data_IF_971486927022
#
_entry.id   IF_971486927022
#
_cell.length_a   1.000
_cell.length_b   1.000
_cell.length_c   1.000
_cell.angle_alpha   90.00
_cell.angle_beta   90.00
_cell.angle_gamma   90.00
#
_symmetry.space_group_name_H-M   'P 1'
#
loop_
_entity.id
_entity.type
_entity.pdbx_description
1 polymer ?
#
# COMPACT_ATOMS: atom_id res chain seq x y z
N UNK A 1 -17.99 -20.99 -2.60
CA UNK A 1 -16.75 -19.77 -3.49
C UNK A 1 -15.71 -19.73 -3.07
N UNK A 2 -15.54 -19.37 -2.00
CA UNK A 2 -14.15 -18.68 -0.91
C UNK A 2 -13.40 -19.79 -1.24
N UNK A 3 -13.48 -21.19 -1.04
CA UNK A 3 -12.12 -22.14 -0.88
C UNK A 3 -11.94 -22.59 -2.76
N UNK A 4 -12.82 -22.02 -3.64
CA UNK A 4 -12.11 -22.19 -4.98
C UNK A 4 -11.10 -21.28 -5.31
N UNK A 5 -10.54 -20.12 -4.82
CA UNK A 5 -9.33 -19.59 -4.88
C UNK A 5 -8.20 -20.18 -4.53
N UNK A 6 -8.55 -20.74 -3.39
CA UNK A 6 -7.27 -21.40 -2.88
C UNK A 6 -6.81 -22.75 -3.22
N UNK A 7 -5.91 -23.04 -3.98
CA UNK A 7 -4.91 -23.98 -4.15
C UNK A 7 -4.64 -25.08 -3.34
N UNK A 8 -4.38 -24.67 -1.91
CA UNK A 8 -4.24 -25.48 -0.54
C UNK A 8 -4.65 -24.92 0.26
N UNK A 9 -5.18 -25.44 1.41
CA UNK A 9 -5.11 -25.40 2.77
C UNK A 9 -4.28 -25.55 3.61
N UNK A 10 -2.85 -25.50 3.10
CA UNK A 10 -1.15 -25.34 3.76
C UNK A 10 -0.89 -24.48 3.62
N UNK A 11 -0.51 -23.64 4.83
CA UNK A 11 0.51 -22.62 4.68
C UNK A 11 2.09 -22.39 4.50
N UNK A 12 2.53 -22.09 3.32
CA UNK A 12 3.76 -22.59 2.84
C UNK A 12 4.85 -21.15 4.24
N UNK A 13 5.44 -21.27 4.71
CA UNK A 13 5.87 -20.21 5.46
C UNK A 13 7.60 -20.11 4.05
N UNK A 14 7.63 -19.12 3.42
CA UNK A 14 8.75 -18.70 2.66
C UNK A 14 9.76 -17.97 2.95
N UNK A 15 9.62 -17.51 3.98
CA UNK A 15 10.97 -16.66 5.12
C UNK A 15 10.42 -16.43 5.83
N UNK A 16 11.51 -16.25 6.83
CA UNK A 16 11.50 -16.29 8.19
C UNK A 16 12.99 -14.75 8.51
N UNK A 17 12.72 -14.02 9.14
CA UNK A 17 13.54 -12.70 9.81
C UNK A 17 13.24 -11.77 9.21
N UNK A 18 12.25 -11.34 8.63
CA UNK A 18 11.57 -9.88 8.84
C UNK A 18 10.98 -9.48 10.20
N UNK A 19 11.47 -8.29 10.23
CA UNK A 19 10.42 -7.41 11.68
C UNK A 19 9.20 -7.54 11.75
N UNK A 20 8.76 -6.67 10.27
CA UNK A 20 7.69 -5.90 9.84
C UNK A 20 7.71 -6.16 8.15
N UNK A 21 6.98 -7.09 7.77
CA UNK A 21 6.73 -7.23 6.35
C UNK A 21 5.73 -6.45 5.56
N UNK A 22 5.98 -5.44 4.69
CA UNK A 22 5.09 -4.45 4.08
C UNK A 22 5.25 -4.80 2.75
N UNK A 23 4.01 -4.01 2.11
CA UNK A 23 3.75 -3.87 0.69
C UNK A 23 4.58 -4.82 -0.11
N UNK A 24 3.94 -6.33 -0.22
CA UNK A 24 4.24 -7.04 -1.30
C UNK A 24 4.08 -6.85 -2.42
N UNK A 25 4.69 -6.68 -3.58
CA UNK A 25 4.86 -6.49 -5.00
C UNK A 25 5.40 -7.93 -5.81
N UNK A 26 4.46 -7.86 -6.74
CA UNK A 26 5.15 -8.99 -7.84
C UNK A 26 4.95 -8.29 -8.99
N UNK A 27 6.94 -8.97 -9.21
CA UNK A 27 7.22 -7.87 -10.92
C UNK A 27 7.08 -9.34 -11.92
N UNK A 28 5.92 -8.87 -12.54
CA UNK A 28 5.72 -10.23 -13.44
C UNK A 28 7.04 -10.18 -14.52
N UNK A 29 7.75 -9.69 -15.28
CA UNK A 29 8.71 -9.82 -16.28
C UNK A 29 10.14 -10.37 -15.49
N UNK A 30 9.87 -10.37 -14.30
CA UNK A 30 10.96 -11.03 -13.28
C UNK A 30 10.77 -12.25 -12.64
N UNK A 31 9.68 -12.78 -12.73
CA UNK A 31 9.20 -13.57 -11.91
C UNK A 31 9.32 -13.75 -10.36
N UNK A 32 9.27 -11.78 -9.85
CA UNK A 32 9.85 -11.84 -8.68
C UNK A 32 9.01 -11.23 -7.57
N UNK A 33 8.77 -11.49 -6.29
CA UNK A 33 7.98 -10.94 -5.34
C UNK A 33 9.04 -10.07 -4.57
N UNK A 34 8.75 -8.90 -4.18
CA UNK A 34 9.17 -7.91 -3.34
C UNK A 34 8.44 -7.55 -2.12
N UNK A 35 9.21 -7.00 -1.17
CA UNK A 35 8.31 -6.38 -0.29
C UNK A 35 9.41 -5.74 0.95
N UNK A 36 8.97 -4.95 1.64
CA UNK A 36 9.47 -4.42 2.06
C UNK A 36 9.55 -4.61 3.89
N UNK A 37 11.32 -4.52 4.33
CA UNK A 37 11.04 -5.19 5.97
C UNK A 37 11.90 -4.14 6.30
N UNK A 38 10.74 -3.22 6.95
CA UNK A 38 10.45 -1.72 6.96
C UNK A 38 11.04 -1.26 8.16
N UNK A 39 11.25 -1.54 9.50
CA UNK A 39 11.89 -1.30 10.29
C UNK A 39 13.37 -1.64 10.62
N UNK A 40 13.84 -3.00 9.43
CA UNK A 40 15.07 -3.07 9.25
C UNK A 40 15.73 -2.00 8.26
N UNK A 41 14.99 -1.61 7.46
CA UNK A 41 15.39 -0.67 6.77
C UNK A 41 16.08 -1.35 5.66
N UNK A 42 15.00 -2.30 5.22
CA UNK A 42 15.62 -3.18 3.91
C UNK A 42 14.37 -3.38 2.82
N UNK A 43 14.81 -3.94 1.53
CA UNK A 43 13.58 -4.93 1.14
C UNK A 43 14.33 -6.24 0.72
N UNK A 44 13.27 -6.74 0.65
CA UNK A 44 13.39 -8.33 0.16
C UNK A 44 12.82 -8.57 -0.92
N UNK A 45 13.38 -10.21 -2.01
CA UNK A 45 13.17 -10.73 -2.57
C UNK A 45 13.28 -11.78 -2.61
N UNK A 46 11.92 -12.32 -3.37
CA UNK A 46 11.95 -13.78 -4.08
C UNK A 46 11.93 -14.21 -5.35
N UNK A 47 13.04 -14.60 -5.64
CA UNK A 47 13.10 -15.64 -7.00
C UNK A 47 13.78 -17.07 -6.76
N UNK A 48 12.77 -17.87 -7.85
CA UNK A 48 13.17 -19.24 -7.90
C UNK A 48 13.48 -19.92 -6.41
N UNK A 49 12.39 -19.34 -5.54
CA UNK A 49 12.32 -19.97 -4.36
C UNK A 49 13.37 -19.84 -2.82
N UNK A 50 14.22 -18.72 -3.41
CA UNK A 50 15.11 -18.03 -2.91
C UNK A 50 14.84 -17.09 -2.77
N UNK A 51 14.95 -16.74 -1.43
CA UNK A 51 14.82 -15.21 -0.59
C UNK A 51 16.14 -14.15 -0.37
N UNK A 52 16.33 -13.54 -0.60
CA UNK A 52 17.26 -12.76 -0.75
C UNK A 52 17.19 -11.06 -0.63
N UNK A 53 18.15 -9.97 0.17
CA UNK A 53 18.36 -8.61 0.45
C UNK A 53 18.00 -8.33 -1.46
N UNK A 54 16.51 -7.46 -1.69
CA UNK A 54 16.52 -6.62 -3.17
C UNK A 54 17.31 -4.72 -2.78
N UNK A 55 17.23 -4.65 -1.68
CA UNK A 55 17.48 -2.94 -1.84
C UNK A 55 17.82 -2.66 -0.02
N UNK A 56 19.24 -2.45 -0.02
CA UNK A 56 19.70 -1.86 1.88
C UNK A 56 21.06 -0.89 1.29
N UNK A 57 20.43 0.20 2.17
CA UNK A 57 19.25 0.80 2.82
C UNK A 57 18.03 1.12 1.85
N UNK A 58 16.83 1.04 2.19
CA UNK A 58 15.89 0.75 1.94
C UNK A 58 15.08 2.59 1.86
N UNK A 59 15.73 2.95 2.40
CA UNK A 59 14.91 4.33 3.31
C UNK A 59 13.56 4.68 4.18
N UNK A 60 13.72 3.04 4.92
CA UNK A 60 12.37 2.87 5.44
C UNK A 60 10.98 2.50 4.06
N UNK A 61 11.63 2.01 3.08
CA UNK A 61 10.44 1.92 2.17
C UNK A 61 9.25 1.28 2.89
N UNK A 62 8.00 1.31 2.53
CA UNK A 62 6.68 0.61 2.79
C UNK A 62 5.92 -0.25 1.98
N UNK A 63 4.81 0.58 1.55
CA UNK A 63 3.67 0.04 -0.17
C UNK A 63 4.17 0.17 -0.68
N UNK A 64 4.61 -0.67 -1.74
CA UNK A 64 4.76 -1.06 -3.07
C UNK A 64 4.06 -1.26 -4.17
N UNK A 65 3.81 -0.40 -5.57
CA UNK A 65 3.31 -1.16 -6.55
C UNK A 65 4.60 -1.31 -7.72
N UNK A 66 3.97 -1.75 -9.18
CA UNK A 66 4.47 -1.76 -10.52
C UNK A 66 3.71 -0.38 -11.25
N UNK A 67 4.54 0.44 -12.02
CA UNK A 67 4.18 1.45 -13.23
C UNK A 67 3.55 0.60 -14.65
N UNK A 68 2.95 1.26 -15.42
CA UNK A 68 2.84 0.52 -17.08
C UNK A 68 3.61 -0.16 -17.55
N UNK A 69 4.90 0.47 -16.58
CA UNK A 69 6.20 0.05 -17.54
C UNK A 69 6.69 -0.84 -16.72
N UNK A 70 6.13 -1.71 -15.76
CA UNK A 70 6.64 -2.75 -14.59
C UNK A 70 7.85 -1.97 -13.33
N UNK A 71 8.28 -0.82 -13.53
CA UNK A 71 9.26 -0.35 -12.65
C UNK A 71 8.91 -0.22 -11.15
N UNK A 72 9.37 -0.54 -10.52
CA UNK A 72 8.98 -0.89 -8.95
C UNK A 72 8.66 0.78 -8.19
N UNK A 73 7.64 1.07 -7.97
CA UNK A 73 6.91 2.47 -7.42
C UNK A 73 7.05 1.90 -5.53
N UNK A 74 7.85 2.99 -4.43
CA UNK A 74 7.38 2.58 -3.59
C UNK A 74 7.34 3.88 -2.73
N UNK A 75 6.40 3.78 -1.62
CA UNK A 75 6.03 4.79 -0.79
C UNK A 75 7.44 4.87 0.27
N UNK A 76 8.10 5.69 0.82
CA UNK A 76 9.25 6.24 1.71
C UNK A 76 8.79 6.52 2.95
N UNK A 77 9.06 6.08 4.25
CA UNK A 77 8.76 6.48 5.55
C UNK A 77 10.42 7.66 5.54
N UNK A 78 11.30 6.99 5.75
CA UNK A 78 12.81 7.80 5.78
C UNK A 78 12.89 8.75 4.40
N UNK A 79 12.56 8.88 3.76
CA UNK A 79 13.08 9.33 2.23
C UNK A 79 11.75 10.55 2.52
N UNK A 80 10.59 10.17 2.92
CA UNK A 80 9.22 11.24 3.16
C UNK A 80 8.72 11.70 1.80
N UNK A 81 9.03 10.61 0.68
CA UNK A 81 8.44 10.77 -0.40
C UNK A 81 8.10 9.93 -1.66
N UNK A 82 7.47 9.45 -2.72
CA UNK A 82 7.70 8.35 -3.37
C UNK A 82 9.08 8.20 -4.39
N UNK A 83 9.39 6.71 -4.28
CA UNK A 83 10.33 6.54 -5.21
C UNK A 83 10.12 5.64 -6.32
N UNK A 84 10.99 5.97 -7.44
CA UNK A 84 10.64 4.81 -8.69
C UNK A 84 12.04 3.75 -8.72
N UNK A 85 12.19 2.76 -9.06
CA UNK A 85 13.19 2.01 -9.16
C UNK A 85 13.09 1.03 -10.32
N UNK A 86 14.00 1.16 -10.81
CA UNK A 86 13.53 1.01 -12.63
C UNK A 86 14.97 -0.80 -12.47
N UNK A 87 15.11 -1.28 -13.70
CA UNK A 87 15.48 -3.00 -13.67
C UNK A 87 16.92 -2.83 -12.96
N UNK A 88 17.56 -1.72 -13.54
CA UNK A 88 18.99 -1.63 -12.75
C UNK A 88 19.25 -1.64 -11.49
N UNK A 89 18.08 -1.43 -10.37
CA UNK A 89 18.13 -0.87 -9.01
C UNK A 89 18.49 0.43 -8.36
N UNK A 90 18.54 1.63 -10.01
CA UNK A 90 18.65 2.47 -9.66
C UNK A 90 17.26 3.07 -9.19
N UNK A 91 17.74 4.11 -8.13
CA UNK A 91 16.54 4.77 -7.57
C UNK A 91 16.25 6.19 -7.41
N UNK A 92 15.22 6.88 -8.22
CA UNK A 92 15.02 8.29 -8.45
C UNK A 92 13.41 8.59 -7.59
N UNK A 93 13.13 10.25 -7.00
CA UNK A 93 12.53 10.80 -6.29
C UNK A 93 11.62 10.86 -7.40
N UNK A 94 10.09 10.24 -7.21
CA UNK A 94 9.12 10.97 -8.28
C UNK A 94 8.23 12.02 -7.78
N UNK A 95 8.11 12.04 -6.10
CA UNK A 95 7.57 13.26 -5.24
C UNK A 95 8.02 13.56 -4.23
N UNK A 96 8.26 13.99 -3.77
CA UNK A 96 8.92 14.53 -2.01
C UNK A 96 8.14 15.63 -1.52
N UNK A 97 7.29 16.62 -2.11
CA UNK A 97 6.81 17.97 -1.50
C UNK A 97 4.99 17.73 -2.28
N UNK A 98 4.43 18.21 -1.03
CA UNK A 98 3.37 18.96 -1.24
C UNK A 98 3.15 20.39 -0.82
N UNK A 99 3.00 21.56 -2.00
CA UNK A 99 3.11 22.85 -1.69
C UNK A 99 4.30 23.74 -0.86
N UNK A 100 5.56 22.93 -1.61
CA UNK A 100 6.84 23.03 -0.72
C UNK A 100 7.33 22.34 0.33
N UNK A 101 5.95 21.59 1.24
CA UNK A 101 6.23 21.25 2.11
C UNK A 101 6.35 20.04 2.14
N UNK A 102 7.51 18.80 2.86
CA UNK A 102 7.30 17.42 3.42
C UNK A 102 6.41 16.67 3.21
N UNK A 103 6.27 15.50 2.70
CA UNK A 103 4.63 14.77 3.16
C UNK A 103 5.19 14.09 4.81
N UNK A 104 4.16 13.52 5.20
CA UNK A 104 4.63 12.80 6.71
C UNK A 104 4.62 11.78 6.57
N UNK A 105 4.38 10.41 6.05
CA UNK A 105 5.47 9.56 5.31
C UNK A 105 4.76 8.43 4.70
N UNK A 106 4.82 8.46 3.28
CA UNK A 106 4.16 8.23 2.00
C UNK A 106 4.14 6.45 2.55
N UNK A 107 2.82 5.88 2.57
CA UNK A 107 2.88 4.53 3.63
C UNK A 107 2.05 3.62 2.32
N UNK A 108 0.75 3.63 1.58
CA UNK A 108 0.49 2.43 0.33
C UNK A 108 0.24 3.33 -0.66
N UNK A 109 0.46 2.46 -1.81
CA UNK A 109 0.13 3.11 -3.08
C UNK A 109 -0.21 2.23 -4.31
N UNK A 110 -0.81 2.87 -5.53
CA UNK A 110 -1.18 1.86 -6.39
C UNK A 110 -1.07 3.05 -8.03
N UNK A 111 -1.05 2.67 -8.90
CA UNK A 111 -0.95 3.18 -10.40
C UNK A 111 -1.80 3.00 -10.81
N UNK A 112 -2.74 3.26 -11.02
CA UNK A 112 -3.73 3.57 -12.09
C UNK A 112 -3.13 3.34 -14.10
N UNK A 113 -4.07 2.91 -14.78
CA UNK A 113 -3.70 2.84 -16.50
C UNK A 113 -3.68 4.19 -16.91
N UNK A 114 -3.83 4.81 -16.64
CA UNK A 114 -3.46 6.59 -16.80
C UNK A 114 -2.09 6.63 -16.75
N UNK A 115 -1.24 5.83 -15.88
CA UNK A 115 0.15 6.43 -15.25
C UNK A 115 -0.35 7.23 -13.94
N UNK A 116 -0.90 7.61 -13.69
CA UNK A 116 -1.29 7.68 -12.09
C UNK A 116 -0.99 7.61 -10.85
N UNK A 117 -0.36 8.01 -10.23
CA UNK A 117 0.55 7.63 -8.94
C UNK A 117 -0.66 8.02 -8.07
N UNK A 118 -1.74 7.11 -6.71
CA UNK A 118 -1.91 7.51 -5.90
C UNK A 118 -1.53 7.36 -5.00
N UNK A 119 -1.34 7.39 -3.75
CA UNK A 119 -0.83 7.00 -2.46
C UNK A 119 -1.17 7.76 -0.91
N UNK A 120 -1.14 7.01 0.00
CA UNK A 120 -1.31 7.82 1.42
C UNK A 120 -0.57 8.15 2.15
N UNK A 121 -0.79 9.30 2.80
CA UNK A 121 0.42 9.73 3.81
C UNK A 121 0.23 10.04 4.97
N UNK A 122 -0.42 9.41 5.88
CA UNK A 122 -0.40 9.11 7.05
C UNK A 122 1.30 9.14 7.77
N UNK A 123 1.01 9.25 9.33
CA UNK A 123 2.62 10.18 10.15
C UNK A 123 3.52 8.94 10.47
N UNK A 124 3.00 7.74 10.16
CA UNK A 124 3.39 6.50 11.23
C UNK A 124 5.06 6.51 11.20
N UNK A 125 5.57 6.67 10.09
CA UNK A 125 7.26 6.82 9.63
C UNK A 125 7.99 8.19 9.64
N UNK A 126 7.15 8.99 10.97
CA UNK A 126 7.62 10.08 11.83
C UNK A 126 7.45 10.09 13.29
N UNK A 127 6.78 9.35 14.03
CA UNK A 127 6.05 8.89 14.91
C UNK A 127 7.20 9.08 15.97
N UNK A 128 8.26 7.97 15.77
CA UNK A 128 9.13 7.39 15.90
C UNK A 128 10.70 7.03 15.15
N UNK A 129 11.90 6.46 15.50
CA UNK A 129 13.16 6.21 15.09
C UNK A 129 12.63 4.37 14.02
N UNK A 130 11.72 4.01 14.56
CA UNK A 130 11.42 2.58 14.37
C UNK A 130 11.11 2.58 13.05
N UNK A 131 10.15 3.10 12.36
CA UNK A 131 9.99 2.64 10.65
C UNK A 131 10.15 3.68 9.88
N UNK A 132 10.84 4.69 10.60
CA UNK A 132 11.42 6.03 9.75
C UNK A 132 12.17 6.74 10.53
N UNK A 133 12.23 7.96 10.26
CA UNK A 133 13.09 9.21 10.83
C UNK A 133 12.07 10.26 11.64
N UNK A 134 12.16 10.09 13.34
CA UNK A 134 11.21 10.95 13.97
C UNK A 134 11.10 12.44 13.70
N UNK A 135 10.02 13.07 13.21
CA UNK A 135 9.91 14.17 12.36
C UNK A 135 8.47 15.00 13.22
N UNK A 136 8.37 16.13 12.13
CA UNK A 136 6.81 16.78 12.96
C UNK A 136 6.23 16.78 10.88
N UNK A 137 5.03 16.83 11.17
CA UNK A 137 4.21 17.07 10.32
C UNK A 137 4.20 18.77 9.92
N UNK A 138 4.30 18.88 8.51
CA UNK A 138 4.82 20.34 7.85
C UNK A 138 3.12 20.59 7.52
N UNK A 139 2.36 20.39 7.32
CA UNK A 139 0.63 20.35 7.19
C UNK A 139 -0.15 19.78 8.13
N UNK A 140 -1.36 20.51 8.27
CA UNK A 140 -2.26 19.54 9.30
C UNK A 140 -2.93 18.50 8.67
N UNK A 141 -3.02 17.33 9.42
CA UNK A 141 -3.85 15.97 9.10
C UNK A 141 -2.79 15.11 8.12
N UNK A 142 -3.84 14.09 7.18
CA UNK A 142 -3.20 12.84 6.46
C UNK A 142 -3.78 13.00 5.20
N UNK A 143 -3.51 13.07 3.91
CA UNK A 143 -3.52 13.27 2.46
C UNK A 143 -3.98 11.73 1.80
N UNK A 144 -4.79 11.42 1.57
CA UNK A 144 -4.58 10.84 0.08
C UNK A 144 -4.64 11.89 -1.18
N UNK A 145 -3.39 11.70 -1.99
CA UNK A 145 -2.81 11.94 -3.20
C UNK A 145 -2.89 11.75 -4.42
N UNK A 146 -3.14 11.88 -5.82
CA UNK A 146 -2.39 11.58 -6.72
C UNK A 146 -1.82 12.53 -7.58
N UNK A 147 -0.83 11.48 -8.21
CA UNK A 147 0.37 12.79 -8.86
C UNK A 147 0.42 12.12 -10.00
N UNK A 148 0.21 13.03 -10.89
CA UNK A 148 0.39 13.00 -12.82
C UNK A 148 2.02 12.93 -12.85
N UNK A 149 2.74 11.83 -13.64
CA UNK A 149 4.07 12.31 -14.05
C UNK A 149 3.98 12.78 -15.24
N UNK A 150 3.17 12.86 -16.14
CA UNK A 150 3.40 13.16 -17.15
C UNK A 150 3.20 15.14 -17.07
N UNK A 151 2.61 15.18 -16.49
CA UNK A 151 2.18 16.98 -16.00
C UNK A 151 2.65 17.53 -14.86
N UNK A 152 3.31 16.97 -14.32
CA UNK A 152 4.11 16.95 -12.44
C UNK A 152 3.39 17.07 -11.66
N UNK A 153 1.78 17.53 -11.85
CA UNK A 153 0.81 17.88 -11.00
C UNK A 153 0.36 16.83 -10.05
N UNK A 154 0.29 17.21 -8.57
CA UNK A 154 -0.12 16.52 -7.59
C UNK A 154 -1.43 17.90 -6.94
N UNK A 155 -2.07 16.83 -6.55
CA UNK A 155 -3.46 16.72 -6.16
C UNK A 155 -3.64 15.96 -5.20
N UNK A 156 -4.90 16.55 -4.33
CA UNK A 156 -5.37 16.20 -3.12
C UNK A 156 -6.76 15.77 -3.26
N UNK A 157 -6.64 14.51 -2.85
CA UNK A 157 -7.62 13.12 -3.46
C UNK A 157 -8.61 14.02 -1.95
N UNK A 158 -8.05 13.34 -0.79
CA UNK A 158 -9.23 13.36 0.03
C UNK A 158 -8.64 13.71 1.64
N UNK A 159 -8.69 15.01 2.68
CA UNK A 159 -8.42 15.33 4.02
C UNK A 159 -9.41 14.45 5.10
N UNK A 160 -10.28 13.94 4.66
CA UNK A 160 -11.32 13.93 5.80
C UNK A 160 -11.03 12.12 6.45
N UNK A 161 -9.74 11.19 6.32
CA UNK A 161 -9.55 10.37 7.01
C UNK A 161 -8.43 10.61 8.04
N UNK A 162 -8.36 9.88 8.97
CA UNK A 162 -7.63 10.24 10.27
C UNK A 162 -6.31 9.35 9.74
N UNK A 163 -6.12 8.40 9.44
CA UNK A 163 -5.05 8.00 9.12
C UNK A 163 -4.94 6.95 8.06
N UNK A 164 -5.03 7.25 6.50
CA UNK A 164 -5.26 6.55 5.70
C UNK A 164 -4.01 5.52 5.12
N UNK A 165 -4.17 4.22 5.56
CA UNK A 165 -3.38 3.39 5.29
C UNK A 165 -3.45 2.61 3.63
N UNK A 166 -3.94 1.49 3.36
CA UNK A 166 -3.72 0.73 2.27
C UNK A 166 -5.05 1.18 1.62
N UNK A 167 -4.38 1.03 0.11
CA UNK A 167 -4.92 1.84 -1.41
C UNK A 167 -5.38 1.37 -2.33
N UNK A 168 -6.08 0.82 -3.01
CA UNK A 168 -6.20 0.30 -4.18
C UNK A 168 -7.65 0.65 -5.38
N UNK A 169 -7.25 0.77 -6.56
CA UNK A 169 -8.36 0.61 -7.09
C UNK A 169 -9.45 -0.64 -7.14
N UNK A 170 -10.45 -0.55 -7.73
CA UNK A 170 -11.09 -1.97 -8.60
C UNK A 170 -10.65 -2.04 -9.47
N UNK A 171 -10.78 -3.20 -10.19
CA UNK A 171 -10.35 -3.89 -11.45
C UNK A 171 -10.42 -3.07 -12.66
N UNK A 172 -11.66 -2.28 -12.75
CA UNK A 172 -12.25 -1.47 -13.48
C UNK A 172 -12.35 -0.03 -13.45
N UNK A 173 -11.18 0.16 -12.26
CA UNK A 173 -10.74 1.89 -11.68
C UNK A 173 -11.45 2.76 -11.75
N UNK A 174 -13.14 1.91 -11.25
CA UNK A 174 -14.15 2.89 -11.26
C UNK A 174 -14.57 3.15 -9.43
N UNK A 175 -13.96 3.00 -8.84
CA UNK A 175 -13.72 2.62 -7.39
C UNK A 175 -12.26 2.76 -7.00
N UNK A 176 -12.23 3.30 -5.93
CA UNK A 176 -10.94 3.45 -4.98
C UNK A 176 -11.28 2.95 -3.65
N UNK A 177 -10.49 1.54 -2.89
CA UNK A 177 -10.88 1.77 -1.63
C UNK A 177 -9.61 2.46 -0.81
N UNK A 178 -9.49 3.04 0.40
CA UNK A 178 -9.01 3.25 1.36
C UNK A 178 -9.46 2.66 2.80
N UNK A 179 -7.82 2.03 3.50
CA UNK A 179 -8.04 1.57 4.23
C UNK A 179 -8.10 2.90 5.57
N UNK A 180 -8.68 3.35 6.48
CA UNK A 180 -8.45 4.13 7.62
C UNK A 180 -8.03 3.59 9.15
N UNK A 181 -7.13 3.54 9.49
CA UNK A 181 -6.13 3.44 10.87
C UNK A 181 -6.05 4.29 11.59
N UNK A 182 -6.91 5.16 11.69
CA UNK A 182 -7.08 6.07 12.83
C UNK A 182 -7.59 5.71 14.62
N UNK A 183 -6.92 6.11 15.54
CA UNK A 183 -7.33 5.65 16.76
C UNK A 183 -8.96 4.89 16.79
N UNK A 184 -9.22 5.82 16.33
CA UNK A 184 -10.76 6.17 16.93
C UNK A 184 -11.84 5.19 15.33
N UNK A 185 -11.35 5.12 14.35
CA UNK A 185 -11.59 4.60 13.16
C UNK A 185 -10.60 3.55 12.17
N UNK A 186 -11.41 2.49 12.24
CA UNK A 186 -10.58 0.97 12.14
C UNK A 186 -10.97 0.35 10.64
N UNK A 187 -11.43 1.40 9.87
CA UNK A 187 -12.80 1.08 8.73
C UNK A 187 -11.82 1.14 7.16
N UNK A 188 -12.53 0.16 6.78
CA UNK A 188 -11.98 -0.08 5.05
C UNK A 188 -13.66 1.32 4.26
N UNK A 189 -13.41 1.85 3.60
CA UNK A 189 -14.12 2.71 3.04
C UNK A 189 -13.49 2.58 1.20
N UNK A 190 -14.31 2.81 0.46
CA UNK A 190 -15.13 3.21 -1.17
C UNK A 190 -15.30 4.00 -1.30
N UNK A 191 -14.66 5.12 -2.60
CA UNK A 191 -15.15 5.94 -3.41
C UNK A 191 -15.51 5.45 -4.93
N UNK A 192 -16.21 6.02 -5.11
CA UNK A 192 -16.55 6.47 -6.75
C UNK A 192 -15.46 7.32 -7.24
N UNK A 193 -14.71 6.87 -8.35
CA UNK A 193 -13.70 7.62 -9.07
C UNK A 193 -14.73 7.71 -10.41
N UNK A 194 -14.52 9.65 -10.37
CA UNK A 194 -14.83 10.24 -11.12
C UNK A 194 -14.34 11.43 -12.28
N UNK A 195 -13.74 11.41 -13.45
CA UNK A 195 -12.72 12.41 -13.36
C UNK A 195 -11.63 12.96 -12.64
N UNK A 196 -10.89 11.81 -12.43
CA UNK A 196 -9.63 12.32 -11.52
C UNK A 196 -9.99 12.34 -9.99
N UNK A 197 -11.78 12.64 -9.53
CA UNK A 197 -12.02 12.82 -8.53
C UNK A 197 -12.25 11.81 -7.82
N UNK A 198 -12.32 11.72 -6.06
CA UNK A 198 -13.04 10.57 -5.82
C UNK A 198 -14.52 11.19 -4.80
N UNK A 199 -15.58 10.75 -4.75
CA UNK A 199 -16.50 10.92 -4.77
C UNK A 199 -17.45 9.85 -3.59
N UNK A 200 -18.95 9.88 -2.94
CA UNK A 200 -19.40 8.87 -2.50
C UNK A 200 -18.87 8.27 -1.65
N UNK A 201 -17.90 8.70 -0.71
CA UNK A 201 -17.55 7.79 0.30
C UNK A 201 -18.41 7.06 1.20
N UNK A 202 -18.55 5.79 0.97
CA UNK A 202 -18.95 4.64 1.62
C UNK A 202 -18.22 3.60 2.56
N UNK A 203 -18.80 3.49 4.32
CA UNK A 203 -18.32 2.22 4.65
C UNK A 203 -18.09 0.91 4.20
N UNK A 204 -17.79 0.08 3.82
CA UNK A 204 -17.56 -0.95 3.35
C UNK A 204 -17.42 -2.16 4.88
N UNK A 205 -16.39 -1.80 5.58
CA UNK A 205 -16.44 -2.50 6.80
C UNK A 205 -15.69 -1.74 8.17
N UNK A 206 -16.14 -2.31 9.22
CA UNK A 206 -15.27 -1.81 10.22
C UNK A 206 -14.93 -2.62 11.14
N UNK A 207 -13.67 -2.84 11.04
CA UNK A 207 -12.96 -3.67 11.73
C UNK A 207 -12.56 -4.34 13.01
N UNK A 208 -13.00 -2.89 13.74
CA UNK A 208 -12.28 -2.77 15.31
C UNK A 208 -12.79 -4.37 16.00
N UNK A 209 -11.74 -4.50 16.83
CA UNK A 209 -10.73 -3.75 17.61
C UNK A 209 -9.93 -4.08 16.79
N UNK A 210 -9.56 -4.47 15.22
CA UNK A 210 -8.61 -4.68 14.03
C UNK A 210 -8.76 -3.57 13.77
N UNK A 211 -7.83 -3.37 12.26
CA UNK A 211 -7.83 -2.94 11.80
C UNK A 211 -7.29 -3.52 9.98
N UNK A 212 -7.76 -2.87 9.09
CA UNK A 212 -7.16 -3.43 7.70
C UNK A 212 -5.73 -2.69 7.52
N UNK A 213 -4.76 -3.36 6.93
CA UNK A 213 -3.54 -2.52 6.38
C UNK A 213 -3.34 -2.18 5.14
N UNK A 214 -2.80 -3.20 4.65
CA UNK A 214 -2.31 -3.23 3.52
C UNK A 214 -3.37 -4.17 2.74
N UNK A 215 -4.04 -4.08 1.51
CA UNK A 215 -4.35 -4.59 0.71
C UNK A 215 -5.10 -4.70 -0.76
N UNK A 216 -5.26 -5.80 -1.57
CA UNK A 216 -5.27 -5.56 -2.80
C UNK A 216 -6.10 -6.49 -3.99
N UNK A 217 -6.53 -5.44 -5.00
CA UNK A 217 -8.11 -6.02 -5.66
C UNK A 217 -7.34 -7.06 -6.21
N UNK A 218 -7.90 -8.37 -7.15
CA UNK A 218 -7.25 -9.65 -7.90
C UNK A 218 -8.76 -8.92 -9.20
N UNK A 219 -8.40 -10.01 -10.32
CA UNK A 219 -8.84 -9.49 -11.41
C UNK A 219 -10.64 -9.88 -11.25
N UNK A 220 -11.18 -10.34 -10.70
CA UNK A 220 -12.73 -10.87 -10.27
C UNK A 220 -12.95 -9.67 -9.67
N UNK A 221 -12.04 -8.85 -9.13
CA UNK A 221 -13.02 -7.71 -8.40
C UNK A 221 -13.41 -7.75 -6.62
N UNK A 222 -12.36 -8.99 -5.91
CA UNK A 222 -12.21 -9.30 -4.63
C UNK A 222 -11.21 -8.28 -4.21
N UNK A 223 -11.86 -7.67 -3.24
CA UNK A 223 -10.61 -7.10 -2.03
C UNK A 223 -10.61 -8.51 -1.15
N UNK A 224 -8.76 -8.60 -1.05
CA UNK A 224 -7.71 -9.00 -0.33
C UNK A 224 -6.97 -8.06 0.48
N UNK A 225 -7.73 -8.56 2.50
CA UNK A 225 -6.66 -7.50 2.70
C UNK A 225 -6.65 -8.16 4.26
N UNK A 226 -5.47 -7.79 4.52
CA UNK A 226 -4.87 -8.28 6.21
C UNK A 226 -5.87 -7.31 7.01
N UNK A 227 -6.38 -8.31 8.06
CA UNK A 227 -6.82 -8.03 9.51
C UNK A 227 -6.75 -8.68 10.69
N UNK A 228 -6.18 -8.20 11.87
CA UNK A 228 -6.19 -9.50 12.64
C UNK A 228 -5.26 -10.12 12.60
N UNK A 229 -5.76 -11.60 12.90
CA UNK A 229 -5.02 -12.97 12.56
C UNK A 229 -5.72 -13.16 11.24
N UNK A 230 -6.24 -12.73 10.10
CA UNK A 230 -6.25 -13.51 9.08
C UNK A 230 -6.12 -12.63 7.54
N UNK A 231 -6.28 -12.85 6.96
CA UNK A 231 -6.19 -12.10 5.57
C UNK A 231 -8.32 -12.44 4.76
N UNK A 232 -8.79 -11.27 4.89
CA UNK A 232 -9.84 -12.01 4.95
C UNK A 232 -10.33 -11.20 3.16
N UNK A 233 -11.54 -11.54 2.49
CA UNK A 233 -11.76 -11.46 0.95
C UNK A 233 -13.48 -11.01 0.96
N UNK A 234 -13.35 -9.74 0.53
CA UNK A 234 -14.66 -8.93 0.41
C UNK A 234 -15.13 -9.26 -1.28
N UNK A 235 -15.83 -9.69 -2.10
CA UNK A 235 -16.68 -9.38 -3.19
C UNK A 235 -16.86 -8.34 -3.90
N UNK A 236 -17.01 -8.23 -5.12
CA UNK A 236 -17.14 -6.60 -5.48
C UNK A 236 -18.46 -5.75 -5.05
N UNK A 237 -19.39 -6.68 -4.29
CA UNK A 237 -20.42 -6.24 -3.46
C UNK A 237 -20.20 -5.69 -2.65
N UNK A 238 -18.92 -5.47 -1.84
CA UNK A 238 -18.83 -5.62 -0.37
C UNK A 238 -18.94 -6.54 0.42
N UNK A 239 -19.21 -7.70 0.33
CA UNK A 239 -20.14 -8.58 1.06
C UNK A 239 -18.27 -9.53 1.33
N UNK A 240 -18.24 -9.87 2.51
CA UNK A 240 -17.09 -10.84 3.64
C UNK A 240 -17.80 -11.71 2.99
N UNK A 241 -16.78 -12.41 1.93
CA UNK A 241 -17.24 -14.25 1.22
C UNK A 241 -16.53 -14.94 2.31
N UNK A 242 -14.98 -14.59 2.68
CA UNK A 242 -14.18 -15.82 3.51
C UNK A 242 -12.80 -15.25 3.90
N UNK A 243 -11.80 -15.74 5.06
CA UNK A 243 -11.12 -15.41 5.56
C UNK A 243 -10.23 -16.12 5.91
N UNK A 244 -8.87 -16.34 5.46
CA UNK A 244 -7.15 -16.81 5.71
C UNK A 244 -6.68 -16.77 6.58
N UNK A 245 -7.07 -17.65 7.87
CA UNK A 245 -6.79 -17.74 9.16
C UNK A 245 -5.01 -17.48 9.10
N UNK A 246 -4.46 -16.79 9.40
CA UNK A 246 -2.55 -17.13 9.82
C UNK A 246 -2.49 -17.48 11.41
N UNK A 247 -1.62 -18.37 10.89
CA UNK A 247 -1.79 -19.64 12.43
C UNK A 247 -0.71 -19.13 13.02
N UNK A 248 0.23 -17.86 13.03
CA UNK A 248 1.63 -17.37 14.14
C UNK A 248 1.39 -15.66 14.12
N UNK A 249 0.19 -15.35 14.24
CA UNK A 249 0.26 -14.08 14.60
C UNK A 249 -0.47 -14.08 16.08
#
# INVERSE_FOLDING_TARGET
LFNSFLKTDEFIKVFEGTLWAEGPCYIPHKDMLVWSDNPNNRMMKLVDDQVSEFRNPSNFCNGNTIDNEENLISCSHGGRCVYKTDDNINVSVVVDRFEGKKFNSPNDICVKSDDTIWFTDPPYGILSDYEGYKGEQEYEGCYVFRFNPHTQKLDVMTKNLDRPNGIAFSHDEKKLYIADTGENVQCLYVFDVLNDKIINQKLVYDFKPFFSDGFRSDKDGNIWTSAGKAVKCFNPNNELIGQILVPEL
#
